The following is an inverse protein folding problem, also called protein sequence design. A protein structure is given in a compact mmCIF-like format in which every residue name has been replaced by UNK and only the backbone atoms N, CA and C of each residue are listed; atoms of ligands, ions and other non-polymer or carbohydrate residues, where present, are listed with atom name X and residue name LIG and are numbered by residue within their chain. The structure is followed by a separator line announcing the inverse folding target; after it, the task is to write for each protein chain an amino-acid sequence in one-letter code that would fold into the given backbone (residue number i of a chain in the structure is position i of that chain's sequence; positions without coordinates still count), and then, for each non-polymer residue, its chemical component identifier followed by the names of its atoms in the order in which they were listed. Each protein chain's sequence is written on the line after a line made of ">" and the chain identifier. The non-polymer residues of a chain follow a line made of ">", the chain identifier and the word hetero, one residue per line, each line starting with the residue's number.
data_IF_036033275068
#
_entry.id   IF_036033275068
#
_cell.length_a   1.000
_cell.length_b   1.000
_cell.length_c   1.000
_cell.angle_alpha   90.00
_cell.angle_beta   90.00
_cell.angle_gamma   90.00
#
_symmetry.space_group_name_H-M   'P 1'
#
loop_
_entity.id
_entity.type
_entity.pdbx_description
1 polymer ?
#
# COMPACT_ATOMS: atom_id res chain seq x y z
N UNK A 1 28.66 -8.29 18.89
CA UNK A 1 27.61 -7.92 19.48
C UNK A 1 27.29 -6.53 18.59
N UNK A 2 25.90 -6.76 18.24
CA UNK A 2 24.49 -5.86 17.37
C UNK A 2 24.38 -4.52 18.44
N UNK A 3 24.58 -3.41 17.74
CA UNK A 3 23.54 -2.43 17.32
C UNK A 3 23.84 -1.41 17.43
N UNK A 4 22.21 -1.18 15.76
CA UNK A 4 22.21 -0.58 15.42
C UNK A 4 22.34 1.36 15.37
N UNK A 5 23.20 1.49 14.06
CA UNK A 5 23.52 2.97 13.72
C UNK A 5 22.29 3.37 12.71
N UNK A 6 21.67 4.53 14.65
CA UNK A 6 20.09 5.03 13.82
C UNK A 6 20.83 5.94 12.31
N UNK A 7 19.76 5.43 11.42
CA UNK A 7 19.27 6.26 10.24
C UNK A 7 18.33 7.21 10.72
N UNK A 8 18.98 8.73 10.47
CA UNK A 8 18.36 9.44 10.99
C UNK A 8 17.69 10.41 9.26
N UNK A 9 17.55 9.78 8.35
CA UNK A 9 16.96 10.43 6.93
C UNK A 9 15.76 10.23 6.68
N UNK A 10 14.97 9.69 7.23
CA UNK A 10 13.31 9.29 7.64
C UNK A 10 12.84 10.69 7.04
N UNK A 11 13.15 11.77 6.27
CA UNK A 11 12.09 13.00 5.87
C UNK A 11 11.71 13.48 4.60
N UNK A 12 12.65 12.67 3.19
CA UNK A 12 12.80 12.95 2.34
C UNK A 12 12.14 11.94 1.53
N UNK A 13 12.41 10.84 2.13
CA UNK A 13 12.33 9.11 1.40
C UNK A 13 10.75 8.71 1.62
N UNK A 14 10.37 9.22 3.11
CA UNK A 14 8.89 8.75 3.50
C UNK A 14 7.80 9.17 2.24
N UNK A 15 7.89 10.40 1.80
CA UNK A 15 6.85 11.34 0.74
C UNK A 15 7.09 9.96 -0.60
N UNK A 16 8.37 9.73 -1.02
CA UNK A 16 8.56 9.38 -2.29
C UNK A 16 8.21 7.86 -2.07
N UNK A 17 8.32 6.87 -1.59
CA UNK A 17 7.79 5.70 -1.08
C UNK A 17 6.25 5.92 -1.08
N UNK A 18 5.56 6.82 0.23
CA UNK A 18 4.24 6.74 -0.10
C UNK A 18 3.66 6.98 -1.86
N UNK A 19 3.92 7.62 -1.90
CA UNK A 19 3.40 7.98 -3.44
C UNK A 19 3.93 6.54 -4.84
N UNK A 20 5.14 5.57 -4.15
CA UNK A 20 4.77 4.49 -5.27
C UNK A 20 4.09 3.59 -4.66
N UNK A 21 3.85 3.61 -3.30
CA UNK A 21 2.54 2.69 -2.65
C UNK A 21 1.00 3.07 -3.04
N UNK A 22 1.21 4.00 -3.04
CA UNK A 22 -0.08 4.83 -3.69
C UNK A 22 -0.30 4.33 -5.00
N UNK A 23 0.71 4.44 -5.97
CA UNK A 23 0.65 3.61 -7.10
C UNK A 23 0.55 2.57 -7.45
N UNK A 24 0.95 1.72 -6.74
CA UNK A 24 1.38 -0.02 -6.72
C UNK A 24 -0.53 -0.31 -6.31
N UNK A 25 -0.70 0.85 -4.99
CA UNK A 25 -2.53 0.47 -4.67
C UNK A 25 -3.43 0.55 -5.77
N UNK A 26 -3.04 1.47 -6.43
CA UNK A 26 -3.76 1.55 -7.63
C UNK A 26 -3.96 0.75 -8.62
N UNK A 27 -2.80 -0.26 -8.50
CA UNK A 27 -2.94 -1.09 -9.77
C UNK A 27 -3.43 -2.66 -9.50
N UNK A 28 -3.72 -2.60 -7.60
CA UNK A 28 -4.32 -3.64 -7.64
C UNK A 28 -6.14 -3.45 -7.58
N UNK A 29 -6.29 -1.72 -7.48
CA UNK A 29 -7.90 -1.60 -7.65
C UNK A 29 -8.40 -1.66 -8.74
N UNK A 30 -7.20 -1.58 -9.92
CA UNK A 30 -7.57 -1.64 -11.08
C UNK A 30 -7.91 -3.03 -11.76
N UNK A 31 -7.11 -3.78 -11.26
CA UNK A 31 -7.19 -5.41 -11.43
C UNK A 31 -8.69 -5.96 -10.69
N UNK A 32 -8.95 -5.64 -9.71
CA UNK A 32 -10.44 -5.64 -9.17
C UNK A 32 -11.38 -5.48 -9.88
N UNK A 33 -11.47 -4.10 -10.17
CA UNK A 33 -11.87 -2.97 -10.94
C UNK A 33 -12.41 -3.73 -11.96
N UNK A 34 -11.47 -4.78 -13.15
CA UNK A 34 -11.30 -4.80 -14.11
C UNK A 34 -12.46 -6.39 -14.30
N UNK A 35 -12.62 -7.08 -12.82
CA UNK A 35 -13.09 -8.44 -12.51
C UNK A 35 -12.20 -9.62 -12.38
N UNK A 36 -10.83 -9.14 -12.12
CA UNK A 36 -10.16 -9.98 -11.85
C UNK A 36 -10.53 -10.39 -10.02
N UNK A 37 -10.08 -11.77 -9.85
CA UNK A 37 -10.47 -12.89 -8.56
C UNK A 37 -9.64 -11.93 -7.34
N UNK A 38 -10.06 -12.21 -6.17
CA UNK A 38 -9.52 -11.12 -5.19
C UNK A 38 -8.33 -12.06 -4.14
N UNK A 39 -8.60 -12.92 -4.60
CA UNK A 39 -7.50 -14.21 -3.80
C UNK A 39 -6.23 -13.95 -4.75
N UNK A 40 -6.37 -14.04 -6.15
CA UNK A 40 -4.88 -13.71 -6.86
C UNK A 40 -4.29 -12.63 -6.60
N UNK A 41 -5.73 -11.15 -6.63
CA UNK A 41 -4.93 -10.16 -6.22
C UNK A 41 -4.21 -9.92 -4.86
N UNK A 42 -5.09 -10.78 -3.93
CA UNK A 42 -4.10 -10.92 -2.45
C UNK A 42 -3.33 -11.49 -2.41
N UNK A 43 -2.83 -12.80 -3.07
CA UNK A 43 -1.42 -13.50 -3.38
C UNK A 43 -0.05 -12.06 -3.88
N UNK A 44 -0.74 -11.77 -4.76
CA UNK A 44 0.36 -10.44 -5.46
C UNK A 44 0.30 -9.46 -4.20
N UNK A 45 -0.55 -8.99 -3.68
CA UNK A 45 -0.07 -8.40 -2.88
C UNK A 45 0.90 -8.21 -1.92
N UNK A 46 0.12 -10.05 -1.11
CA UNK A 46 0.91 -10.18 0.05
C UNK A 46 2.74 -10.40 -0.10
N UNK A 47 2.68 -10.59 -1.65
CA UNK A 47 4.47 -10.62 -2.06
C UNK A 47 4.51 -9.58 -2.20
N UNK A 48 4.34 -8.51 -2.59
CA UNK A 48 4.76 -6.95 -2.71
C UNK A 48 4.89 -6.47 -1.33
N UNK A 49 4.16 -6.46 -0.92
CA UNK A 49 3.84 -5.48 0.25
C UNK A 49 4.20 -6.45 1.72
N UNK A 50 4.68 -7.80 1.70
CA UNK A 50 5.42 -8.69 2.74
C UNK A 50 6.42 -8.04 4.03
N UNK A 51 7.00 -6.44 3.72
CA UNK A 51 7.98 -6.31 4.24
C UNK A 51 7.41 -4.77 4.36
N UNK A 52 6.19 -4.61 4.18
CA UNK A 52 5.51 -3.13 4.07
C UNK A 52 4.95 -2.76 5.27
N UNK A 53 5.39 -2.12 6.62
CA UNK A 53 4.46 -1.75 7.73
C UNK A 53 2.93 -1.31 7.52
N UNK A 54 2.00 -1.87 7.85
CA UNK A 54 0.73 -1.63 8.06
C UNK A 54 0.23 -0.24 7.80
N UNK A 55 1.30 0.32 8.77
CA UNK A 55 0.74 1.99 9.42
C UNK A 55 1.15 2.78 7.50
N UNK A 56 2.23 2.09 6.85
CA UNK A 56 2.85 2.78 5.51
C UNK A 56 1.30 2.52 4.71
N UNK A 57 1.10 1.05 4.67
CA UNK A 57 -0.56 0.78 3.87
C UNK A 57 -1.14 1.49 4.52
N UNK A 58 -1.32 1.94 5.67
CA UNK A 58 -2.57 3.13 5.89
C UNK A 58 -2.22 4.06 5.22
N UNK A 59 -1.33 4.80 5.47
CA UNK A 59 -0.82 6.25 5.02
C UNK A 59 -1.31 6.16 3.23
N UNK A 60 -1.24 5.33 2.61
CA UNK A 60 -1.11 5.47 1.40
C UNK A 60 -2.54 5.18 0.62
N UNK A 61 -3.15 4.54 1.72
CA UNK A 61 -4.43 4.37 1.58
C UNK A 61 -5.65 5.53 1.65
N UNK A 62 -5.13 6.48 2.71
CA UNK A 62 -5.60 8.02 2.86
C UNK A 62 -5.20 8.96 1.58
N UNK A 63 -4.31 8.65 1.38
CA UNK A 63 -3.41 9.25 -0.21
C UNK A 63 -4.64 9.03 -1.41
N UNK A 64 -5.22 7.95 -1.51
CA UNK A 64 -6.20 7.41 -2.54
C UNK A 64 -7.49 8.05 -1.97
N UNK A 65 -8.08 8.48 -0.80
CA UNK A 65 -8.98 8.80 -0.71
C UNK A 65 -9.33 10.72 -1.01
N UNK A 66 -7.71 10.99 -0.58
CA UNK A 66 -7.58 12.70 -0.90
C UNK A 66 -7.41 12.74 -2.40
N UNK A 67 -6.89 11.56 -2.96
CA UNK A 67 -6.86 12.27 -4.99
C UNK A 67 -8.05 11.80 -5.50
N UNK A 68 -9.22 11.21 -4.76
CA UNK A 68 -10.37 11.13 -5.21
C UNK A 68 -10.91 9.58 -5.47
N UNK A 69 -9.95 8.66 -4.70
CA UNK A 69 -10.44 7.31 -4.66
C UNK A 69 -11.77 6.82 -4.48
N UNK A 70 -12.80 6.45 -4.69
CA UNK A 70 -13.79 6.14 -3.67
C UNK A 70 -13.74 4.94 -2.44
N UNK A 71 -14.15 5.32 -1.27
CA UNK A 71 -14.24 4.76 -0.51
C UNK A 71 -14.61 3.58 -0.75
N UNK A 72 -15.25 2.94 -1.63
CA UNK A 72 -15.57 1.73 -1.96
C UNK A 72 -14.30 0.49 -2.23
N UNK A 73 -13.51 1.34 -3.17
CA UNK A 73 -12.44 0.81 -3.59
C UNK A 73 -11.30 0.60 -2.78
N UNK A 74 -11.07 1.89 -2.07
CA UNK A 74 -9.96 1.86 -0.93
C UNK A 74 -10.29 0.72 0.08
N UNK A 75 -11.98 0.38 0.20
CA UNK A 75 -12.20 -1.05 1.40
C UNK A 75 -11.93 -2.05 1.08
N UNK A 76 -11.34 -2.18 -0.13
CA UNK A 76 -11.35 -3.18 -1.10
C UNK A 76 -9.58 -3.84 -0.63
N UNK A 77 -8.98 -3.06 -0.27
CA UNK A 77 -7.33 -2.87 0.09
C UNK A 77 -7.53 -3.72 1.75
N UNK A 78 -8.12 -2.65 2.67
CA UNK A 78 -8.38 -3.36 3.89
C UNK A 78 -8.82 -5.08 3.93
N UNK A 79 -9.44 -5.40 2.77
CA UNK A 79 -9.70 -7.13 2.97
C UNK A 79 -8.03 -7.53 2.46
N UNK A 80 -7.79 -6.87 1.65
CA UNK A 80 -6.23 -7.50 1.07
C UNK A 80 -5.15 -7.52 2.64
N UNK A 81 -4.84 -6.87 3.19
CA UNK A 81 -4.12 -6.54 4.79
C UNK A 81 -4.90 -6.61 6.14
N UNK A 82 -5.87 -7.30 6.16
CA UNK A 82 -6.55 -7.59 7.55
C UNK A 82 -6.09 -8.89 7.80
#
# INVERSE_FOLDING_TARGET
>A
KANTEENSEAKAEDTVQDSERVEQLKGFLKRLGTGEELGAVREDFASQFAHVEASEIMKAEQGLMREGTPLAEVQQLCDLHS
#
